data_IF_257154511125
#
_entry.id   IF_257154511125
#
_cell.length_a   1.000
_cell.length_b   1.000
_cell.length_c   1.000
_cell.angle_alpha   90.00
_cell.angle_beta   90.00
_cell.angle_gamma   90.00
#
_symmetry.space_group_name_H-M   'P 1'
#
loop_
_entity.id
_entity.type
_entity.pdbx_description
1 polymer ?
#
# COMPACT_ATOMS: atom_id res chain seq x y z
N UNK A 1 3.25 -3.47 -5.10
CA UNK A 1 3.20 -2.34 -4.78
C UNK A 1 3.16 -1.77 -6.26
N UNK A 2 2.44 -0.78 -6.70
CA UNK A 2 2.63 0.14 -7.84
C UNK A 2 2.90 1.68 -7.85
N UNK A 3 3.84 2.01 -8.20
CA UNK A 3 4.26 3.62 -7.98
C UNK A 3 4.09 4.39 -9.40
N UNK A 4 2.99 5.50 -9.29
CA UNK A 4 2.28 5.85 -10.58
C UNK A 4 3.41 6.61 -11.31
N UNK A 5 4.15 7.16 -11.15
CA UNK A 5 4.94 7.97 -12.01
C UNK A 5 5.99 6.85 -12.37
N UNK A 6 6.96 6.45 -12.27
CA UNK A 6 7.58 5.32 -13.07
C UNK A 6 7.14 3.88 -13.48
N UNK A 7 5.83 3.93 -12.92
CA UNK A 7 5.05 2.63 -12.80
C UNK A 7 6.12 0.81 -12.40
N UNK A 8 6.65 1.29 -11.35
CA UNK A 8 7.68 0.64 -10.96
C UNK A 8 6.62 -0.36 -9.83
N UNK A 9 7.30 -2.34 -9.80
CA UNK A 9 6.21 -2.63 -9.75
C UNK A 9 6.88 -3.78 -8.35
N UNK A 10 6.51 -3.11 -7.37
CA UNK A 10 6.83 -4.47 -6.18
C UNK A 10 6.07 -5.22 -5.44
N UNK A 11 6.27 -7.05 -5.89
CA UNK A 11 5.06 -7.47 -5.66
C UNK A 11 5.96 -8.79 -4.09
N UNK A 12 5.60 -9.18 -3.58
CA UNK A 12 6.08 -9.84 -2.54
C UNK A 12 4.68 -10.92 -1.97
N UNK A 13 5.72 -12.05 -2.29
CA UNK A 13 4.40 -13.62 -2.08
C UNK A 13 4.41 -13.76 -0.05
N UNK A 14 3.08 -13.46 0.10
CA UNK A 14 2.66 -13.70 1.54
C UNK A 14 2.39 -15.14 2.39
N UNK A 15 3.32 -15.58 2.96
CA UNK A 15 3.24 -16.99 3.51
C UNK A 15 2.07 -17.17 3.89
N UNK A 16 0.72 -16.65 4.57
CA UNK A 16 -0.17 -16.48 5.40
C UNK A 16 -0.56 -15.03 5.32
N UNK A 17 -1.88 -14.83 5.09
CA UNK A 17 -2.99 -13.52 5.56
C UNK A 17 -2.92 -13.16 6.73
N UNK A 18 -1.38 -12.20 7.48
CA UNK A 18 -1.31 -11.55 8.57
C UNK A 18 -1.70 -10.47 8.37
N UNK A 19 -2.05 -9.41 9.52
CA UNK A 19 -1.55 -7.95 8.84
C UNK A 19 -0.42 -7.40 9.52
N UNK A 20 0.38 -7.89 10.68
CA UNK A 20 1.44 -7.96 11.21
C UNK A 20 2.24 -8.02 9.71
N UNK A 21 2.14 -9.34 9.44
CA UNK A 21 3.48 -9.81 8.17
C UNK A 21 3.14 -8.45 6.83
N UNK A 22 2.04 -8.15 6.92
CA UNK A 22 2.00 -7.56 5.76
C UNK A 22 2.80 -6.06 5.80
N UNK A 23 2.31 -5.25 7.11
CA UNK A 23 2.90 -3.96 7.22
C UNK A 23 4.37 -4.48 7.76
N UNK A 24 5.17 -5.47 8.29
CA UNK A 24 6.47 -5.50 7.81
C UNK A 24 7.32 -5.82 6.62
N UNK A 25 6.52 -6.23 6.00
CA UNK A 25 7.04 -6.85 4.61
C UNK A 25 6.95 -5.31 3.80
N UNK A 26 5.88 -4.78 4.16
CA UNK A 26 6.02 -3.19 3.55
C UNK A 26 6.84 -2.07 3.74
N UNK A 27 7.18 -2.77 5.05
CA UNK A 27 8.31 -1.39 5.36
C UNK A 27 9.90 -2.21 5.03
N UNK A 28 10.06 -3.56 5.00
CA UNK A 28 11.44 -4.08 4.98
C UNK A 28 11.32 -4.49 3.52
N UNK A 29 10.73 -4.33 2.69
CA UNK A 29 10.56 -4.48 0.94
C UNK A 29 10.52 -3.16 -0.01
N UNK A 30 9.18 -2.67 0.68
CA UNK A 30 8.70 -1.69 -0.22
C UNK A 30 9.32 -0.06 0.08
N UNK A 31 9.41 0.17 1.42
CA UNK A 31 9.93 1.28 1.82
C UNK A 31 11.42 1.46 2.11
N UNK A 32 12.16 0.66 2.36
CA UNK A 32 13.20 0.31 2.91
C UNK A 32 13.95 0.09 0.37
N UNK A 33 13.43 -0.65 -0.34
CA UNK A 33 13.85 -0.49 -1.36
C UNK A 33 14.03 0.80 -2.43
N UNK A 34 12.42 1.30 -1.82
CA UNK A 34 12.07 2.28 -2.99
C UNK A 34 12.19 3.17 -2.47
N UNK A 35 12.24 3.90 -1.03
CA UNK A 35 12.15 5.06 -0.12
C UNK A 35 11.11 5.22 -0.24
N UNK A 36 10.82 6.40 0.88
CA UNK A 36 9.32 7.32 1.48
C UNK A 36 8.97 7.63 0.20
N UNK A 37 7.55 7.24 0.10
CA UNK A 37 6.56 7.74 -0.80
C UNK A 37 6.02 9.36 -0.41
N UNK A 38 5.51 10.30 -1.16
CA UNK A 38 5.18 11.47 -0.53
C UNK A 38 3.60 10.94 0.15
N UNK A 39 2.84 10.28 -0.88
CA UNK A 39 1.72 9.97 -0.96
C UNK A 39 1.02 8.38 -1.59
N UNK A 40 0.24 7.91 -0.28
CA UNK A 40 -0.24 6.57 -0.80
C UNK A 40 -1.66 6.39 -1.17
N UNK A 41 -1.96 5.42 -2.07
CA UNK A 41 -3.72 5.34 -1.71
C UNK A 41 -3.81 3.83 -1.51
N UNK A 42 -4.71 3.92 -0.89
CA UNK A 42 -5.19 2.27 -0.26
C UNK A 42 -6.74 2.80 -0.07
N UNK A 43 -6.74 1.29 -0.21
CA UNK A 43 -8.31 0.60 0.00
C UNK A 43 -9.39 0.68 1.05
N UNK A 44 -10.52 1.06 1.19
CA UNK A 44 -11.10 1.27 2.53
C UNK A 44 -11.70 -0.02 3.36
N UNK A 45 -10.72 -1.08 2.77
CA UNK A 45 -10.67 -2.41 3.66
C UNK A 45 -10.43 -2.09 5.19
N UNK A 46 -11.42 -1.97 6.27
CA UNK A 46 -11.13 -1.31 8.02
C UNK A 46 -9.93 -1.99 8.50
N UNK A 47 -9.37 -3.23 8.55
CA UNK A 47 -8.68 -3.62 8.95
C UNK A 47 -6.96 -3.21 8.58
N UNK A 48 -6.98 -2.82 7.20
CA UNK A 48 -6.03 -2.28 6.58
C UNK A 48 -5.87 -1.01 6.85
N UNK A 49 -6.95 -0.56 7.03
CA UNK A 49 -6.83 1.07 7.20
C UNK A 49 -5.96 1.92 8.44
N UNK A 50 -6.94 0.99 9.35
CA UNK A 50 -6.31 1.68 10.96
C UNK A 50 -4.65 1.26 11.46
N UNK A 51 -4.12 0.47 11.27
CA UNK A 51 -2.46 -0.19 11.20
C UNK A 51 -1.52 0.93 9.81
N UNK A 52 -2.35 0.71 8.57
CA UNK A 52 -1.41 2.03 7.90
C UNK A 52 -1.29 3.24 8.71
N UNK A 53 -2.85 3.86 8.50
CA UNK A 53 -2.88 5.09 9.56
C UNK A 53 -1.67 5.24 9.98
N UNK A 54 -1.81 4.88 11.46
CA UNK A 54 -0.49 4.59 12.10
C UNK A 54 1.02 5.43 12.01
N UNK A 55 1.36 4.15 10.59
CA UNK A 55 2.58 4.35 10.02
C UNK A 55 2.50 5.01 8.72
N UNK A 56 1.87 5.13 8.03
CA UNK A 56 1.99 6.97 7.45
C UNK A 56 1.87 8.08 8.22
N UNK A 57 1.27 8.08 9.48
CA UNK A 57 1.54 9.16 10.27
C UNK A 57 2.85 9.51 10.67
N UNK A 58 3.51 8.43 11.19
CA UNK A 58 4.72 8.46 11.80
C UNK A 58 5.84 8.40 10.27
N UNK A 59 5.56 8.06 9.59
CA UNK A 59 6.62 8.49 8.05
C UNK A 59 6.35 9.66 7.47
N UNK A 60 5.61 10.54 8.07
CA UNK A 60 5.19 11.22 7.23
C UNK A 60 4.55 11.02 5.93
N UNK A 61 4.02 10.42 5.44
CA UNK A 61 3.41 9.87 4.23
C UNK A 61 1.65 10.43 4.36
N UNK A 62 1.79 11.03 3.28
CA UNK A 62 0.20 11.53 3.22
C UNK A 62 -0.54 10.41 2.91
N UNK A 63 -2.18 9.73 2.94
CA UNK A 63 -2.64 9.07 2.53
C UNK A 63 -4.23 9.35 2.00
N UNK A 64 -4.71 8.42 1.23
CA UNK A 64 -6.26 8.52 0.66
C UNK A 64 -6.68 7.41 0.91
N UNK A 65 -7.91 6.80 0.75
CA UNK A 65 -8.83 5.95 0.81
C UNK A 65 -9.57 6.34 -0.48
N UNK A 66 -9.32 5.00 -1.24
CA UNK A 66 -10.56 5.11 -2.35
C UNK A 66 -11.98 4.86 -1.52
N UNK A 67 -13.02 5.26 -2.81
CA UNK A 67 -14.10 5.04 -2.62
C UNK A 67 -14.55 3.71 -2.41
N UNK A 68 -15.06 2.86 -1.84
CA UNK A 68 -16.26 1.44 -1.44
C UNK A 68 -16.45 1.38 -3.37
N UNK A 69 -15.87 -0.28 -3.68
CA UNK A 69 -16.58 0.01 -4.72
C UNK A 69 -16.82 0.51 -6.22
N UNK A 70 -15.58 1.30 -6.51
CA UNK A 70 -15.32 2.00 -7.40
C UNK A 70 -13.75 1.39 -7.89
N UNK A 71 -14.00 -0.05 -9.21
CA UNK A 71 -13.06 -0.58 -9.39
C UNK A 71 -12.23 0.20 -10.36
N UNK A 72 -12.23 1.26 -10.86
CA UNK A 72 -11.71 2.29 -11.61
C UNK A 72 -10.29 2.98 -10.71
N UNK A 73 -10.68 3.21 -9.37
CA UNK A 73 -9.93 3.40 -8.70
C UNK A 73 -8.30 2.99 -8.39
N UNK A 74 -8.79 1.40 -8.16
CA UNK A 74 -7.50 0.38 -8.28
C UNK A 74 -6.86 -0.19 -9.19
N UNK A 75 -7.32 0.69 -10.64
CA UNK A 75 -7.08 -0.11 -12.00
C UNK A 75 -5.50 -0.28 -12.28
N UNK A 76 -4.69 0.35 -12.07
CA UNK A 76 -3.26 0.37 -11.92
C UNK A 76 -2.66 -1.05 -11.25
N UNK A 77 -3.22 -1.52 -9.99
CA UNK A 77 -3.03 -2.71 -9.28
C UNK A 77 -3.97 -3.62 -9.42
N UNK A 78 -4.97 -3.68 -10.14
CA UNK A 78 -5.47 -4.61 -10.86
C UNK A 78 -5.33 -5.10 -12.25
N UNK A 79 -4.47 -4.47 -13.22
CA UNK A 79 -4.02 -4.74 -14.07
C UNK A 79 -2.58 -5.35 -13.85
N UNK A 80 -1.74 -5.33 -12.96
CA UNK A 80 -0.54 -6.42 -12.61
C UNK A 80 -1.05 -7.51 -12.24
N UNK A 81 -2.05 -8.33 -11.97
CA UNK A 81 -2.55 -9.25 -11.73
C UNK A 81 -2.75 -10.00 -12.61
#
# INVERSE_FOLDING_TARGET
MVENFSKYIELVALPQNSLELIVMIYFDCVLACFGIHAEALIDQRRNFLRKFEAIYTKALIDYHTTIRNHPKINFLTERVV
#
